data_IF_512075149131
#
_entry.id   IF_512075149131
#
_cell.length_a   1.000
_cell.length_b   1.000
_cell.length_c   1.000
_cell.angle_alpha   90.00
_cell.angle_beta   90.00
_cell.angle_gamma   90.00
#
_symmetry.space_group_name_H-M   'P 1'
#
loop_
_entity.id
_entity.type
_entity.pdbx_description
1 polymer ?
#
# COMPACT_ATOMS: atom_id res chain seq x y z
N UNK A 1 9.66 24.41 3.86
CA UNK A 1 8.88 23.11 3.87
C UNK A 1 9.73 22.22 4.25
N UNK A 2 8.99 20.88 4.81
CA UNK A 2 9.69 20.03 5.11
C UNK A 2 10.03 19.30 3.75
N UNK A 3 10.89 18.13 3.90
CA UNK A 3 10.93 16.85 2.67
C UNK A 3 10.04 16.69 1.99
N UNK A 4 9.19 16.33 2.89
CA UNK A 4 7.45 15.46 2.51
C UNK A 4 6.81 16.32 1.65
N UNK A 5 6.89 17.85 2.41
CA UNK A 5 6.24 18.85 1.46
C UNK A 5 6.45 19.38 -0.06
N UNK A 6 8.05 19.34 0.12
CA UNK A 6 8.39 18.99 -1.36
C UNK A 6 8.07 17.90 -1.90
N UNK A 7 8.43 16.94 -1.84
CA UNK A 7 7.79 16.02 -2.48
C UNK A 7 6.40 15.51 -2.69
N UNK A 8 5.71 16.39 -2.27
CA UNK A 8 4.19 15.92 -2.18
C UNK A 8 3.86 16.99 -3.36
N UNK A 9 4.39 18.26 -3.15
CA UNK A 9 4.67 19.49 -4.08
C UNK A 9 5.09 19.09 -5.47
N UNK A 10 5.86 18.48 -5.75
CA UNK A 10 6.84 17.41 -7.05
C UNK A 10 5.96 17.13 -7.51
N UNK A 11 5.53 15.98 -6.57
CA UNK A 11 4.35 14.49 -7.36
C UNK A 11 3.36 14.85 -7.46
N UNK A 12 2.57 15.33 -6.93
CA UNK A 12 1.34 15.61 -7.04
C UNK A 12 0.46 17.80 -7.25
N UNK A 13 1.39 18.33 -7.07
CA UNK A 13 1.44 19.48 -7.56
C UNK A 13 0.93 19.84 -8.95
N UNK A 14 0.59 21.37 -9.11
CA UNK A 14 0.01 21.60 -10.75
C UNK A 14 1.37 21.93 -10.96
N UNK A 15 2.45 22.22 -11.23
CA UNK A 15 3.35 22.62 -11.44
C UNK A 15 4.37 21.87 -12.53
N UNK A 16 3.88 20.63 -13.15
CA UNK A 16 4.15 19.62 -14.06
C UNK A 16 3.24 19.53 -14.93
N UNK A 17 3.25 19.34 -15.85
CA UNK A 17 2.55 18.94 -17.11
C UNK A 17 2.36 17.05 -16.97
N UNK A 18 1.44 16.79 -17.80
CA UNK A 18 1.29 14.99 -17.48
C UNK A 18 2.48 14.19 -18.28
N UNK A 19 3.29 14.64 -18.96
CA UNK A 19 4.17 14.07 -19.66
C UNK A 19 5.53 13.92 -18.55
N UNK A 20 5.74 15.04 -17.88
CA UNK A 20 6.50 15.30 -16.68
C UNK A 20 6.24 14.48 -15.66
N UNK A 21 5.46 14.43 -15.25
CA UNK A 21 4.57 13.26 -14.34
C UNK A 21 4.90 12.08 -14.71
N UNK A 22 4.33 11.97 -15.92
CA UNK A 22 4.80 10.17 -16.48
C UNK A 22 6.22 9.79 -16.19
N UNK A 23 6.93 10.98 -16.81
CA UNK A 23 8.31 10.54 -16.99
C UNK A 23 8.72 10.28 -15.20
N UNK A 24 8.60 11.60 -14.26
CA UNK A 24 8.74 11.34 -12.91
C UNK A 24 8.33 10.04 -12.21
N UNK A 25 7.08 9.50 -12.67
CA UNK A 25 6.72 8.08 -12.34
C UNK A 25 7.08 7.74 -12.59
N UNK A 26 7.52 7.06 -13.84
CA UNK A 26 8.20 6.01 -14.27
C UNK A 26 9.69 5.51 -14.24
N UNK A 27 10.71 7.29 -13.54
CA UNK A 27 12.06 6.87 -12.93
C UNK A 27 11.69 6.50 -11.52
N UNK A 28 10.55 6.86 -10.47
CA UNK A 28 10.36 6.78 -9.15
C UNK A 28 9.82 5.06 -8.70
N UNK A 29 9.29 4.78 -9.93
CA UNK A 29 8.66 3.10 -9.86
C UNK A 29 10.36 2.39 -10.51
N UNK A 30 10.89 2.74 -11.20
CA UNK A 30 11.84 2.09 -11.41
C UNK A 30 13.41 1.85 -9.98
N UNK A 31 13.52 3.41 -9.80
CA UNK A 31 14.25 3.13 -8.42
C UNK A 31 13.66 2.18 -7.46
N UNK A 32 11.90 2.75 -6.73
CA UNK A 32 11.18 2.31 -5.96
C UNK A 32 11.46 0.48 -5.56
N UNK A 33 11.52 0.03 -7.14
CA UNK A 33 11.66 -1.10 -7.36
C UNK A 33 12.97 -1.92 -7.00
N UNK A 34 13.60 -1.24 -7.26
CA UNK A 34 15.27 -1.49 -6.84
C UNK A 34 16.13 -1.40 -5.10
N UNK A 35 14.83 -0.59 -4.81
CA UNK A 35 14.81 -0.88 -3.44
C UNK A 35 14.27 -1.58 -2.70
N UNK A 36 12.84 -2.18 -3.34
CA UNK A 36 12.55 -3.33 -2.59
C UNK A 36 13.16 -4.50 -3.16
N UNK A 37 13.76 -4.59 -4.08
CA UNK A 37 14.45 -5.72 -4.53
C UNK A 37 15.65 -6.11 -3.59
N UNK A 38 16.11 -4.98 -3.26
CA UNK A 38 17.51 -5.27 -2.24
C UNK A 38 16.94 -5.72 -0.69
N UNK A 39 15.51 -5.20 -0.06
CA UNK A 39 15.06 -5.23 1.05
C UNK A 39 14.73 -6.47 1.07
N UNK A 40 13.69 -7.00 0.28
CA UNK A 40 13.43 -8.29 0.13
C UNK A 40 14.48 -9.57 -0.05
N UNK A 41 15.57 -9.26 -0.84
CA UNK A 41 16.05 -9.91 -0.55
C UNK A 41 16.99 -10.42 0.86
N UNK A 42 16.87 -9.39 1.87
CA UNK A 42 17.10 -9.47 3.43
C UNK A 42 16.14 -9.05 4.68
N UNK A 43 14.96 -9.64 4.01
CA UNK A 43 13.55 -9.07 4.66
C UNK A 43 13.96 -8.90 6.42
N UNK A 44 15.05 -9.92 6.70
CA UNK A 44 15.22 -9.73 8.61
C UNK A 44 16.52 -8.55 8.74
N UNK A 45 16.54 -8.11 7.84
CA UNK A 45 17.77 -7.01 7.89
C UNK A 45 17.52 -5.23 8.15
N UNK A 46 17.35 -4.99 9.38
CA UNK A 46 17.36 -3.70 9.60
C UNK A 46 18.08 -2.48 9.05
N UNK A 47 17.53 -1.76 8.65
CA UNK A 47 18.03 -0.50 7.70
C UNK A 47 17.88 0.94 8.72
N UNK A 48 19.14 0.86 9.35
CA UNK A 48 19.32 2.52 9.92
C UNK A 48 19.99 3.50 9.14
N UNK A 49 19.60 4.21 9.22
CA UNK A 49 20.33 5.53 8.96
C UNK A 49 20.19 6.80 8.49
N UNK A 50 20.74 7.95 8.61
CA UNK A 50 19.51 9.53 7.86
C UNK A 50 19.19 9.61 6.38
N UNK A 51 18.08 10.18 6.47
CA UNK A 51 17.37 10.37 5.01
C UNK A 51 18.36 10.19 4.04
N UNK A 52 19.58 11.17 4.35
CA UNK A 52 20.77 11.26 2.52
C UNK A 52 21.35 10.13 3.20
N UNK A 53 22.05 9.47 3.71
CA UNK A 53 22.50 8.58 4.22
C UNK A 53 21.69 6.62 3.11
N UNK A 54 20.68 6.98 3.51
CA UNK A 54 20.07 5.98 2.65
C UNK A 54 19.67 6.57 1.04
N UNK A 55 19.39 7.31 0.74
CA UNK A 55 19.25 8.40 -0.62
C UNK A 55 20.76 7.85 -1.46
N UNK A 56 21.99 8.13 -0.45
CA UNK A 56 23.63 7.30 -0.75
C UNK A 56 23.44 6.10 -1.35
N UNK A 57 22.93 5.32 -0.27
CA UNK A 57 22.93 4.07 -0.22
C UNK A 57 22.79 3.25 -1.63
N UNK A 58 21.65 3.88 -1.39
CA UNK A 58 20.36 3.47 -2.85
C UNK A 58 20.91 4.26 -3.84
N UNK A 59 21.60 4.77 -4.48
CA UNK A 59 21.76 6.04 -5.15
C UNK A 59 20.32 6.79 -6.05
N UNK A 60 20.01 7.01 -4.84
CA UNK A 60 18.64 8.07 -5.39
C UNK A 60 18.79 9.46 -4.61
N UNK A 61 17.95 10.59 -5.17
CA UNK A 61 18.18 11.52 -4.67
C UNK A 61 17.24 11.82 -2.86
N UNK A 62 17.71 12.44 -2.35
CA UNK A 62 16.89 12.30 -1.10
C UNK A 62 15.59 12.71 -1.01
N UNK A 63 14.66 13.79 -2.24
CA UNK A 63 13.46 14.01 -2.58
C UNK A 63 12.90 12.20 -2.93
N UNK A 64 13.34 11.44 -3.95
CA UNK A 64 13.23 10.56 -3.78
C UNK A 64 12.81 9.57 -3.03
N UNK A 65 14.17 9.12 -2.27
CA UNK A 65 13.94 8.75 -0.95
C UNK A 65 13.00 8.76 -0.09
N UNK A 66 12.62 10.54 0.46
CA UNK A 66 11.58 10.98 0.83
C UNK A 66 9.84 10.29 0.55
N UNK A 67 9.94 10.07 -0.60
CA UNK A 67 8.78 9.69 -1.15
C UNK A 67 8.64 7.86 -1.27
N UNK A 68 10.02 7.76 -1.20
CA UNK A 68 9.59 5.66 -0.78
C UNK A 68 9.78 5.73 0.93
N UNK A 69 10.36 6.49 1.45
CA UNK A 69 9.99 6.57 3.26
C UNK A 69 8.65 6.67 3.85
N UNK A 70 8.20 7.85 3.15
CA UNK A 70 6.61 7.74 2.24
C UNK A 70 5.85 6.64 2.71
N UNK A 71 5.61 5.92 1.53
CA UNK A 71 5.16 4.82 1.20
C UNK A 71 5.53 3.55 1.87
N UNK A 72 6.35 3.77 2.31
CA UNK A 72 7.25 2.09 3.44
C UNK A 72 6.67 2.10 4.76
N UNK A 73 6.50 3.37 4.89
CA UNK A 73 6.17 3.61 6.71
C UNK A 73 5.07 3.24 7.49
N UNK A 74 4.10 2.75 6.04
CA UNK A 74 3.03 2.14 6.57
C UNK A 74 2.71 0.86 6.95
N UNK A 75 3.93 0.33 6.04
CA UNK A 75 4.42 -0.93 6.37
C UNK A 75 5.25 -1.56 7.42
N UNK A 76 6.06 -0.30 8.23
CA UNK A 76 6.97 -0.69 9.02
C UNK A 76 6.24 -1.57 10.22
N UNK A 77 7.36 -2.40 11.25
CA UNK A 77 6.66 -3.33 12.34
C UNK A 77 6.66 -2.51 13.42
N UNK A 78 5.29 -2.19 13.49
CA UNK A 78 4.56 -1.47 14.96
C UNK A 78 5.30 -0.18 15.39
N UNK A 79 6.14 0.40 14.43
CA UNK A 79 6.37 2.10 14.98
C UNK A 79 6.21 2.88 13.70
N UNK A 80 6.18 4.67 13.36
CA UNK A 80 6.30 4.94 12.61
C UNK A 80 7.26 6.17 12.48
N UNK A 81 8.23 6.06 11.24
CA UNK A 81 8.81 7.06 11.52
C UNK A 81 8.48 8.81 11.13
N UNK A 82 9.47 9.49 11.88
CA UNK A 82 8.95 11.02 11.83
C UNK A 82 8.81 12.09 10.20
N UNK A 83 8.23 11.14 9.15
CA UNK A 83 7.82 11.73 7.72
C UNK A 83 7.67 12.99 7.40
N UNK A 84 6.95 13.60 8.57
CA UNK A 84 5.89 14.82 8.32
C UNK A 84 6.81 16.40 8.54
N UNK A 85 7.76 15.46 9.61
CA UNK A 85 8.88 16.82 10.10
C UNK A 85 10.30 16.37 10.01
N UNK A 86 10.62 15.18 9.18
CA UNK A 86 11.66 14.64 9.02
C UNK A 86 13.06 16.00 8.05
N UNK A 87 14.17 16.09 8.00
CA UNK A 87 14.87 16.68 6.94
C UNK A 87 16.33 15.49 6.85
N UNK A 88 17.35 16.08 6.19
CA UNK A 88 18.23 15.14 5.39
C UNK A 88 19.14 14.53 6.42
N UNK A 89 19.07 14.82 7.67
CA UNK A 89 19.66 14.41 8.78
C UNK A 89 19.12 13.95 9.91
N UNK A 90 17.76 13.78 9.62
CA UNK A 90 16.87 12.58 10.48
C UNK A 90 17.08 10.71 9.92
N UNK A 91 17.25 10.62 11.39
CA UNK A 91 17.90 9.20 11.37
C UNK A 91 16.46 8.78 11.51
N UNK A 92 16.43 7.73 10.06
CA UNK A 92 14.83 6.66 10.03
C UNK A 92 15.49 5.24 10.39
N UNK A 93 14.38 3.75 10.41
CA UNK A 93 14.88 3.09 10.60
C UNK A 93 13.62 2.50 9.62
N UNK A 94 14.09 1.13 8.67
CA UNK A 94 12.92 0.48 8.33
C UNK A 94 13.60 -1.01 8.36
N UNK A 95 12.36 -1.41 9.17
CA UNK A 95 12.06 -2.43 9.24
C UNK A 95 10.57 -3.07 8.35
N UNK A 96 10.58 -4.25 7.78
CA UNK A 96 9.38 -4.69 7.06
C UNK A 96 8.99 -5.41 7.60
N UNK A 97 7.48 -5.35 7.84
CA UNK A 97 6.62 -6.68 8.14
C UNK A 97 6.08 -7.18 6.59
N UNK A 98 6.64 -8.53 6.80
CA UNK A 98 6.61 -8.91 4.99
C UNK A 98 5.03 -9.47 4.80
N UNK A 99 4.38 -9.77 6.02
CA UNK A 99 2.77 -9.59 5.62
C UNK A 99 1.75 -8.62 5.43
N UNK A 100 2.32 -7.57 6.17
CA UNK A 100 1.88 -6.02 5.97
C UNK A 100 2.05 -5.36 5.03
N UNK A 101 3.53 -5.59 4.30
CA UNK A 101 3.88 -4.97 2.99
C UNK A 101 3.39 -5.46 2.25
N UNK A 102 3.03 -6.82 2.12
CA UNK A 102 2.37 -7.36 1.16
C UNK A 102 1.04 -7.08 0.94
N UNK A 103 0.35 -7.36 1.95
CA UNK A 103 -1.31 -6.32 2.17
C UNK A 103 -1.28 -4.90 1.27
N UNK A 104 -0.59 -4.17 2.09
CA UNK A 104 -0.49 -2.94 1.59
C UNK A 104 0.04 -2.70 0.08
N UNK A 105 1.03 -2.99 -0.23
CA UNK A 105 1.39 -3.31 -2.34
C UNK A 105 -0.18 -3.73 -2.71
N UNK A 106 -0.46 -4.57 -2.30
CA UNK A 106 -1.87 -4.87 -2.96
C UNK A 106 -2.52 -4.03 -2.71
N UNK A 107 -3.22 -3.58 -1.67
CA UNK A 107 -4.26 -2.37 -1.63
C UNK A 107 -4.11 -1.08 -2.49
N UNK A 108 -2.17 -0.78 -2.44
CA UNK A 108 -1.92 -0.20 -3.18
C UNK A 108 -2.20 0.33 -4.78
N UNK A 109 -2.59 -1.34 -5.29
CA UNK A 109 -2.33 -2.05 -6.30
C UNK A 109 -1.19 -1.87 -6.67
N UNK A 110 0.22 -1.80 -6.38
CA UNK A 110 1.61 -2.10 -6.95
C UNK A 110 1.91 -3.42 -7.41
N UNK A 111 1.40 -3.91 -8.49
CA UNK A 111 1.62 -5.06 -9.39
C UNK A 111 3.15 -5.65 -9.36
N UNK A 112 3.85 -4.11 -9.95
CA UNK A 112 5.17 -4.18 -9.77
C UNK A 112 6.04 -4.34 -8.81
N UNK A 113 5.72 -4.24 -7.59
CA UNK A 113 6.52 -4.48 -6.37
C UNK A 113 5.77 -6.18 -5.21
N UNK A 114 4.63 -6.28 -5.52
CA UNK A 114 3.86 -7.19 -4.78
C UNK A 114 4.11 -8.70 -5.50
N UNK A 115 4.82 -8.74 -6.87
CA UNK A 115 4.79 -9.94 -8.44
C UNK A 115 6.37 -10.31 -7.49
N UNK A 116 7.60 -9.07 -7.58
CA UNK A 116 8.90 -9.42 -7.23
C UNK A 116 9.07 -11.03 -6.98
N UNK A 117 9.71 -11.51 -7.65
CA UNK A 117 10.50 -13.01 -7.09
C UNK A 117 11.16 -13.23 -5.79
N UNK A 118 11.79 -12.24 -5.31
CA UNK A 118 12.09 -12.42 -3.91
C UNK A 118 11.38 -12.39 -2.80
N UNK A 119 9.74 -12.20 -2.99
CA UNK A 119 8.48 -12.83 -2.17
C UNK A 119 8.36 -14.15 -2.15
N UNK A 120 8.80 -15.29 -3.15
CA UNK A 120 8.83 -16.59 -3.14
C UNK A 120 9.88 -17.16 -2.08
N UNK A 121 10.86 -16.65 -1.83
CA UNK A 121 11.81 -17.16 -0.43
C UNK A 121 11.69 -16.70 0.60
N UNK A 122 10.12 -15.41 1.08
CA UNK A 122 10.02 -14.17 2.28
C UNK A 122 8.24 -15.10 2.43
N UNK A 123 7.26 -15.39 1.50
CA UNK A 123 6.01 -16.00 1.45
C UNK A 123 5.67 -16.86 0.76
N UNK A 124 5.10 -18.07 1.42
CA UNK A 124 4.38 -19.00 -0.07
C UNK A 124 3.86 -19.05 -0.41
N UNK A 125 3.14 -19.24 -1.83
CA UNK A 125 2.55 -18.89 -3.18
C UNK A 125 1.16 -19.03 -2.48
N UNK A 126 1.10 -20.08 -1.12
CA UNK A 126 -0.34 -20.09 -0.54
C UNK A 126 -1.04 -18.78 -0.03
N UNK A 127 0.17 -18.30 0.91
CA UNK A 127 0.26 -17.40 2.05
C UNK A 127 -0.10 -16.18 1.11
N UNK A 128 0.56 -15.92 -0.05
CA UNK A 128 0.64 -14.67 -0.95
C UNK A 128 -1.15 -14.40 -1.43
N UNK A 129 -1.37 -15.47 -1.76
CA UNK A 129 -3.23 -15.83 -2.93
C UNK A 129 -3.83 -15.87 -1.27
N UNK A 130 -3.92 -16.17 -0.09
CA UNK A 130 -4.53 -15.77 0.96
C UNK A 130 -4.78 -14.18 1.39
N UNK A 131 -3.53 -13.41 1.53
CA UNK A 131 -3.07 -12.25 1.48
C UNK A 131 -3.88 -11.62 0.54
N UNK A 132 -3.97 -11.53 -0.61
CA UNK A 132 -4.55 -11.38 -1.77
C UNK A 132 -5.62 -10.89 -1.31
N UNK A 133 -5.87 -12.43 -1.22
CA UNK A 133 -8.15 -12.70 -1.28
C UNK A 133 -8.41 -11.99 -0.27
N UNK A 134 -7.56 -11.78 0.76
CA UNK A 134 -8.07 -11.31 2.16
C UNK A 134 -8.51 -9.38 1.91
N UNK A 135 -7.04 -9.22 1.45
CA UNK A 135 -7.33 -7.77 1.33
C UNK A 135 -8.63 -7.53 0.38
N UNK A 136 -8.60 -7.98 -0.99
CA UNK A 136 -9.74 -7.84 -2.22
C UNK A 136 -11.23 -8.06 -1.29
N UNK A 137 -10.82 -8.86 -0.50
CA UNK A 137 -12.41 -9.00 1.12
C UNK A 137 -12.54 -8.10 1.49
N UNK A 138 -11.72 -6.96 2.48
CA UNK A 138 -11.76 -6.14 2.99
C UNK A 138 -12.21 -4.71 2.58
N UNK A 139 -11.74 -4.57 1.12
CA UNK A 139 -12.44 -3.49 0.55
C UNK A 139 -13.96 -3.87 -0.49
N UNK A 140 -14.35 -4.74 -0.11
CA UNK A 140 -15.49 -5.63 -0.63
C UNK A 140 -16.68 -5.40 0.12
N UNK A 141 -17.54 -4.51 0.09
CA UNK A 141 -18.85 -4.39 1.27
C UNK A 141 -19.43 -5.40 0.24
N UNK A 142 -19.95 -6.75 0.82
CA UNK A 142 -21.02 -7.17 0.72
C UNK A 142 -22.06 -6.77 0.62
N UNK A 143 -22.79 -6.19 -0.06
CA UNK A 143 -24.83 -5.94 -0.11
C UNK A 143 -25.06 -6.98 0.33
N UNK A 144 -26.14 -7.28 1.05
CA UNK A 144 -27.07 -7.97 1.42
C UNK A 144 -27.77 -8.36 0.28
N UNK A 145 -28.28 -9.62 0.10
CA UNK A 145 -29.17 -9.80 -1.17
C UNK A 145 -30.40 -9.04 -1.24
N UNK A 146 -30.96 -8.03 -2.02
CA UNK A 146 -31.71 -7.29 -1.93
C UNK A 146 -32.97 -7.85 -2.19
N UNK A 147 -34.28 -8.33 -0.94
CA UNK A 147 -35.06 -9.02 -0.84
C UNK A 147 -35.90 -7.88 -1.76
N UNK A 148 -36.62 -8.69 -3.03
CA UNK A 148 -37.31 -7.64 -3.54
C UNK A 148 -39.04 -8.23 -2.84
N UNK A 149 -40.20 -7.12 -3.65
CA UNK A 149 -41.36 -7.25 -2.61
C UNK A 149 -41.85 -8.82 -2.99
N UNK A 150 -41.54 -9.71 -4.35
CA UNK A 150 -42.43 -11.14 -4.75
C UNK A 150 -41.36 -12.00 -4.24
N UNK A 151 -40.19 -11.73 -3.93
CA UNK A 151 -39.73 -12.76 -3.05
C UNK A 151 -40.33 -13.64 -1.73
N UNK A 152 -39.99 -14.72 -1.29
CA UNK A 152 -39.90 -15.35 -0.28
C UNK A 152 -39.27 -14.70 0.58
N UNK A 153 -39.89 -14.42 1.75
CA UNK A 153 -39.65 -13.71 2.91
C UNK A 153 -38.91 -13.97 3.86
N UNK A 154 -37.88 -13.91 4.36
CA UNK A 154 -36.45 -14.27 4.84
C UNK A 154 -36.92 -14.45 6.70
N UNK A 155 -37.76 -14.36 6.98
CA UNK A 155 -38.64 -14.60 8.40
C UNK A 155 -39.24 -15.96 8.68
N UNK A 156 -39.31 -16.82 7.62
CA UNK A 156 -39.92 -18.38 7.09
C UNK A 156 -41.22 -18.48 7.20
N UNK A 157 -41.88 -17.56 7.03
CA UNK A 157 -43.30 -17.61 6.62
C UNK A 157 -43.93 -18.25 5.84
N UNK A 158 -43.42 -18.41 4.69
CA UNK A 158 -43.86 -19.03 3.02
C UNK A 158 -44.72 -17.88 2.51
N UNK A 159 -44.51 -17.02 3.23
CA UNK A 159 -45.28 -15.61 1.80
C UNK A 159 -44.28 -14.99 1.50
N UNK A 160 -44.40 -14.24 0.19
CA UNK A 160 -43.76 -13.21 -0.21
C UNK A 160 -43.52 -11.93 0.96
N UNK A 161 -42.36 -11.31 0.37
CA UNK A 161 -41.86 -10.41 1.27
C UNK A 161 -43.09 -9.36 1.47
N UNK A 162 -43.29 -8.80 0.53
CA UNK A 162 -44.48 -7.69 0.47
C UNK A 162 -46.01 -7.93 1.09
N UNK A 163 -46.06 -9.01 1.62
CA UNK A 163 -47.40 -9.56 2.31
C UNK A 163 -46.52 -9.94 3.65
N UNK A 164 -45.62 -9.90 3.61
CA UNK A 164 -45.16 -10.09 5.46
C UNK A 164 -44.25 -9.24 5.77
N UNK A 165 -42.83 -9.00 6.06
CA UNK A 165 -41.95 -8.35 6.70
C UNK A 165 -41.62 -6.91 5.65
N UNK A 166 -42.26 -6.65 4.69
CA UNK A 166 -42.52 -6.16 3.45
C UNK A 166 -43.67 -5.31 3.87
N UNK A 167 -44.76 -5.55 4.65
CA UNK A 167 -46.44 -5.28 4.20
C UNK A 167 -46.36 -3.55 5.29
N UNK A 168 -45.27 -3.55 5.89
CA UNK A 168 -45.55 -2.26 6.77
C UNK A 168 -44.00 -1.17 6.88
N UNK A 169 -43.40 -1.60 5.67
CA UNK A 169 -41.93 -1.01 5.62
C UNK A 169 -42.34 0.04 4.09
#
# INVERSE_FOLDING_TARGET
MTLLENWRNLAYGDGMNDKQKEELWSGYFAIEKGIYEKILSNPAEVIEGTVKELAEKYETEVLIMTGFLDGINESLKGYENPIETMDEDTTVKIEIDPEKLYYNMVEAKAEWLFELPQWDSILTQEKRKELYKAQKASGTVRNEQKIYPNDPCPCGSGKKYKKCCGRNK
#
